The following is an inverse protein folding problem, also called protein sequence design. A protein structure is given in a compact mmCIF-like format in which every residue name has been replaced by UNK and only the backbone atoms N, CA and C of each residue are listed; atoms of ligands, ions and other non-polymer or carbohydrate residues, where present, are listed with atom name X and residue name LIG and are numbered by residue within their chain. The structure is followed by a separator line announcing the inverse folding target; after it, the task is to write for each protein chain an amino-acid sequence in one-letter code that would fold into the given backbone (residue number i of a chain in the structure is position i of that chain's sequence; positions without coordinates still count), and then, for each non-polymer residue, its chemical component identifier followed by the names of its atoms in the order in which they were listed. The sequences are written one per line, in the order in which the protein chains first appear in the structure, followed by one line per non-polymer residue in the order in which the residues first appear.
data_IF_059918877795
#
_entry.id   IF_059918877795
#
_cell.length_a   1.000
_cell.length_b   1.000
_cell.length_c   1.000
_cell.angle_alpha   90.00
_cell.angle_beta   90.00
_cell.angle_gamma   90.00
#
_symmetry.space_group_name_H-M   'P 1'
#
loop_
_entity.id
_entity.type
_entity.pdbx_description
1 polymer ?
#
# COMPACT_ATOMS: atom_id res chain seq x y z
N UNK A 1 -9.58 6.78 -21.98
CA UNK A 1 -10.10 6.24 -20.28
C UNK A 1 -9.69 7.29 -19.82
N UNK A 2 -10.97 7.47 -19.16
CA UNK A 2 -11.64 8.85 -17.81
C UNK A 2 -11.02 8.41 -16.70
N UNK A 3 -10.52 9.67 -15.96
CA UNK A 3 -10.08 9.46 -14.67
C UNK A 3 -11.22 9.00 -13.84
N UNK A 4 -12.40 10.00 -14.35
CA UNK A 4 -13.76 10.00 -13.17
C UNK A 4 -13.91 8.53 -12.81
N UNK A 5 -14.27 7.60 -14.00
CA UNK A 5 -14.55 6.32 -14.40
C UNK A 5 -13.34 5.46 -13.21
N UNK A 6 -11.93 5.87 -13.08
CA UNK A 6 -10.99 4.68 -12.49
C UNK A 6 -11.18 5.38 -10.90
N UNK A 7 -11.23 6.63 -10.64
CA UNK A 7 -11.76 6.84 -9.19
C UNK A 7 -12.85 6.40 -8.74
N UNK A 8 -13.82 6.10 -9.32
CA UNK A 8 -15.03 5.93 -8.84
C UNK A 8 -14.78 4.06 -8.51
N UNK A 9 -14.08 3.52 -9.28
CA UNK A 9 -14.26 1.92 -9.95
C UNK A 9 -13.07 1.63 -8.55
N UNK A 10 -11.97 2.34 -8.18
CA UNK A 10 -10.72 2.22 -7.31
C UNK A 10 -10.77 2.94 -6.49
N UNK A 11 -11.38 3.95 -5.84
CA UNK A 11 -11.14 4.42 -4.74
C UNK A 11 -11.38 3.83 -3.57
N UNK A 12 -12.42 2.71 -3.40
CA UNK A 12 -12.44 2.21 -2.08
C UNK A 12 -11.50 1.04 -1.64
N UNK A 13 -10.73 0.63 -2.90
CA UNK A 13 -9.77 -0.96 -3.11
C UNK A 13 -8.81 -0.25 -2.69
N UNK A 14 -7.72 1.23 -3.02
CA UNK A 14 -7.01 2.01 -2.79
C UNK A 14 -6.99 2.29 -1.26
N UNK A 15 -8.81 2.75 -0.59
CA UNK A 15 -8.10 3.86 0.51
C UNK A 15 -8.15 2.26 1.84
N UNK A 16 -8.96 0.62 1.16
CA UNK A 16 -8.42 -0.45 2.00
C UNK A 16 -7.36 -1.08 2.02
N UNK A 17 -6.28 -0.44 1.14
CA UNK A 17 -5.25 -1.36 1.11
C UNK A 17 -4.82 0.26 1.80
N UNK A 18 -4.49 1.26 2.07
CA UNK A 18 -3.96 1.77 2.82
C UNK A 18 -4.42 1.44 4.21
N UNK A 19 -5.10 1.41 4.66
CA UNK A 19 -6.08 0.90 5.51
C UNK A 19 -5.21 0.31 6.27
N UNK A 20 -5.00 -1.50 5.56
CA UNK A 20 -4.26 -2.10 5.70
C UNK A 20 -2.67 -2.10 6.22
N UNK A 21 -2.14 -1.16 5.00
CA UNK A 21 -0.49 -1.06 5.97
C UNK A 21 -0.27 0.33 7.05
N UNK A 22 -1.59 0.97 7.70
CA UNK A 22 -1.29 1.63 8.60
C UNK A 22 -2.13 1.95 9.70
N UNK A 23 -3.57 1.23 9.42
CA UNK A 23 -5.06 1.34 10.25
C UNK A 23 -4.92 2.21 11.03
N UNK A 24 -5.14 3.67 10.18
CA UNK A 24 -5.10 5.38 10.56
C UNK A 24 -5.75 5.68 9.88
N UNK A 25 -7.00 6.01 10.11
CA UNK A 25 -8.39 6.60 8.86
C UNK A 25 -7.58 7.38 8.39
N UNK A 26 -7.31 9.06 8.91
CA UNK A 26 -6.39 10.39 8.14
C UNK A 26 -5.67 10.08 6.92
N UNK A 27 -4.63 9.12 7.78
CA UNK A 27 -3.70 9.16 7.54
C UNK A 27 -3.64 7.69 5.66
N UNK A 28 -4.59 6.92 5.88
CA UNK A 28 -5.19 6.03 4.81
C UNK A 28 -5.84 7.13 3.54
N UNK A 29 -6.87 7.54 4.14
CA UNK A 29 -7.12 9.41 3.35
C UNK A 29 -6.35 9.80 2.70
N UNK A 30 -5.56 10.48 3.34
CA UNK A 30 -4.05 11.46 2.82
C UNK A 30 -3.64 10.87 1.61
N UNK A 31 -3.04 9.19 1.83
CA UNK A 31 -2.45 8.43 1.01
C UNK A 31 -3.16 8.24 -0.05
N UNK A 32 -4.48 7.48 0.43
CA UNK A 32 -5.01 7.64 -1.09
C UNK A 32 -5.17 8.50 -1.94
N UNK A 33 -5.32 9.71 -1.52
CA UNK A 33 -5.60 11.14 -2.37
C UNK A 33 -4.14 11.41 -3.42
N UNK A 34 -2.83 11.20 -2.73
CA UNK A 34 -1.92 10.75 -3.31
C UNK A 34 -1.90 10.10 -4.15
N UNK A 35 -2.26 8.92 -4.03
CA UNK A 35 -2.66 7.80 -5.12
C UNK A 35 -3.23 8.17 -6.36
N UNK A 36 -4.35 8.66 -6.02
CA UNK A 36 -5.12 9.49 -7.24
C UNK A 36 -4.31 10.71 -8.20
N UNK A 37 -3.72 11.25 -7.08
CA UNK A 37 -3.20 12.69 -7.56
C UNK A 37 -2.04 12.18 -8.88
N UNK A 38 -1.15 11.23 -8.63
CA UNK A 38 -0.06 10.21 -9.25
C UNK A 38 -0.98 9.78 -10.47
N UNK A 39 -1.94 8.92 -10.51
CA UNK A 39 -2.76 8.58 -11.11
C UNK A 39 -3.15 9.16 -12.41
N UNK A 40 -4.07 10.98 -11.85
CA UNK A 40 -4.30 12.10 -12.81
C UNK A 40 -3.07 12.17 -13.28
N UNK A 41 -2.15 12.71 -12.74
CA UNK A 41 -0.81 12.70 -13.55
C UNK A 41 0.09 11.89 -14.46
N UNK A 42 -0.35 10.49 -13.89
CA UNK A 42 0.50 9.57 -15.30
C UNK A 42 -0.40 8.53 -16.02
N UNK A 43 -1.50 8.89 -15.78
CA UNK A 43 -2.68 8.59 -16.93
C UNK A 43 -1.98 8.71 -18.16
N UNK A 44 -2.20 9.90 -19.19
CA UNK A 44 -1.91 10.13 -20.22
C UNK A 44 -0.47 9.49 -20.67
N UNK A 45 0.54 9.27 -20.15
CA UNK A 45 1.66 7.80 -20.11
C UNK A 45 1.29 6.47 -20.24
N UNK A 46 0.00 6.12 -19.68
CA UNK A 46 -0.06 4.90 -19.42
C UNK A 46 -0.24 3.81 -20.71
N UNK A 47 1.21 2.74 -20.84
CA UNK A 47 1.37 1.92 -22.18
C UNK A 47 0.18 1.26 -22.05
N UNK A 48 -0.38 0.41 -21.26
CA UNK A 48 -1.56 -0.40 -21.19
C UNK A 48 -1.09 -1.91 -21.54
N UNK A 49 0.26 -1.70 -20.70
CA UNK A 49 1.00 -2.69 -20.74
C UNK A 49 0.82 -4.01 -19.46
N UNK A 50 0.22 -3.90 -18.93
CA UNK A 50 -0.29 -4.41 -17.69
C UNK A 50 -2.02 -3.87 -17.47
N UNK A 51 -2.48 -4.29 -17.00
CA UNK A 51 -4.19 -3.79 -16.10
C UNK A 51 -3.97 -2.60 -15.37
N UNK A 52 -4.83 -1.71 -15.74
CA UNK A 52 -5.49 0.05 -15.12
C UNK A 52 -5.31 -0.47 -13.34
N UNK A 53 -5.70 -2.11 -12.82
CA UNK A 53 -5.47 -2.21 -11.63
C UNK A 53 -4.36 -2.58 -11.44
N UNK A 54 -3.84 -3.29 -11.69
CA UNK A 54 -2.00 -3.72 -11.79
C UNK A 54 -1.08 -2.30 -11.42
N UNK A 55 -1.55 -1.72 -12.10
CA UNK A 55 -0.40 -0.59 -12.21
C UNK A 55 -1.00 0.65 -10.91
N UNK A 56 -2.36 0.96 -10.95
CA UNK A 56 -2.73 1.86 -9.53
C UNK A 56 -2.22 1.18 -8.60
N UNK A 57 -2.41 -0.29 -8.04
CA UNK A 57 -2.37 -0.59 -6.71
C UNK A 57 -0.61 -1.02 -6.91
N UNK A 58 0.04 -0.93 -7.70
CA UNK A 58 1.92 -0.55 -7.80
C UNK A 58 2.22 0.32 -7.10
N UNK A 59 1.33 1.73 -7.55
CA UNK A 59 1.35 2.66 -7.28
C UNK A 59 1.13 3.15 -6.03
N UNK A 60 0.14 2.81 -5.28
CA UNK A 60 -0.50 2.72 -3.85
C UNK A 60 0.13 1.64 -2.86
N UNK A 61 1.21 0.88 -3.29
CA UNK A 61 1.86 0.07 -2.89
C UNK A 61 3.18 0.91 -2.36
N UNK A 62 3.57 1.25 -3.90
CA UNK A 62 4.97 2.28 -3.49
C UNK A 62 4.28 3.48 -2.35
N UNK A 63 3.49 4.32 -2.40
CA UNK A 63 3.25 5.24 -1.73
C UNK A 63 3.01 4.98 -0.42
N UNK A 64 2.50 3.61 0.03
CA UNK A 64 2.71 3.19 1.45
C UNK A 64 4.12 2.77 1.98
N UNK A 65 4.89 1.83 1.14
CA UNK A 65 6.35 1.55 1.46
C UNK A 65 6.79 2.75 1.84
N UNK A 66 7.06 3.84 0.68
CA UNK A 66 7.60 5.25 1.25
C UNK A 66 7.54 6.08 2.52
N UNK A 67 6.01 5.89 2.64
CA UNK A 67 5.72 6.86 3.99
C UNK A 67 5.78 5.93 5.47
N UNK A 68 5.82 4.33 5.28
CA UNK A 68 6.45 3.25 6.09
C UNK A 68 7.78 3.51 6.60
N UNK A 69 8.82 3.80 5.69
CA UNK A 69 10.26 3.87 5.81
C UNK A 69 10.08 5.30 6.50
N UNK A 70 9.30 6.41 6.01
CA UNK A 70 9.57 7.08 6.51
C UNK A 70 9.21 7.34 8.10
N UNK A 71 8.14 7.03 8.20
CA UNK A 71 8.16 6.90 9.90
C UNK A 71 9.13 6.19 10.73
N UNK A 72 9.56 5.04 10.32
CA UNK A 72 10.62 4.39 10.88
C UNK A 72 12.14 5.17 10.88
N UNK A 73 12.35 5.90 9.77
CA UNK A 73 13.30 6.90 9.90
C UNK A 73 13.18 8.50 11.74
N UNK A 74 11.95 8.64 11.14
CA UNK A 74 11.43 9.83 12.45
C UNK A 74 12.03 8.64 13.51
N UNK A 75 11.10 7.62 14.01
CA UNK A 75 11.59 7.18 15.18
C UNK A 75 12.43 6.62 15.61
N UNK A 76 13.38 6.46 14.83
CA UNK A 76 14.98 6.31 14.62
C UNK A 76 16.01 7.29 15.14
N UNK A 77 15.36 8.42 14.99
CA UNK A 77 15.76 9.82 15.45
C UNK A 77 15.70 9.95 16.82
N UNK A 78 14.78 9.81 17.35
CA UNK A 78 14.56 9.86 18.76
C UNK A 78 14.66 9.23 19.47
N UNK A 79 15.86 8.01 19.16
CA UNK A 79 16.33 7.67 19.91
C UNK A 79 18.21 7.60 20.24
N UNK A 80 18.38 7.41 21.83
CA UNK A 80 19.52 8.05 22.59
C UNK A 80 20.77 6.81 21.99
N UNK A 81 22.29 6.93 21.96
CA UNK A 81 22.98 6.07 21.28
C UNK A 81 23.00 4.93 21.61
N UNK A 82 22.38 3.95 22.31
CA UNK A 82 22.40 2.56 22.90
C UNK A 82 21.45 1.86 22.90
N UNK A 83 21.37 1.26 21.79
CA UNK A 83 19.90 -0.26 21.64
C UNK A 83 21.00 -0.56 20.14
N UNK A 84 21.57 -1.66 20.26
CA UNK A 84 21.51 -2.95 19.63
C UNK A 84 20.49 -3.31 18.93
N UNK A 85 19.76 -3.38 17.79
CA UNK A 85 18.97 -4.01 17.44
C UNK A 85 19.26 -4.71 16.40
N UNK A 86 19.45 -5.97 16.40
CA UNK A 86 19.55 -7.07 15.43
C UNK A 86 18.28 -7.60 14.96
N UNK A 87 18.19 -7.11 14.09
CA UNK A 87 16.98 -6.91 13.19
C UNK A 87 16.83 -8.10 12.43
N UNK A 88 16.18 -9.44 12.87
CA UNK A 88 16.44 -10.68 12.35
C UNK A 88 14.72 -11.28 11.90
N UNK A 89 15.07 -11.16 10.09
CA UNK A 89 13.82 -12.20 9.95
C UNK A 89 12.53 -12.65 9.98
N UNK A 90 12.00 -11.58 10.72
CA UNK A 90 10.48 -11.51 11.14
C UNK A 90 9.52 -11.53 10.12
N UNK A 91 9.92 -10.89 8.98
CA UNK A 91 8.71 -10.22 7.68
C UNK A 91 8.72 -11.29 6.81
N UNK A 92 9.45 -12.50 6.67
CA UNK A 92 9.61 -13.44 5.98
C UNK A 92 8.91 -14.43 6.41
N UNK A 93 8.68 -14.82 7.86
CA UNK A 93 8.00 -15.62 8.41
C UNK A 93 6.40 -14.91 8.29
N UNK A 94 5.95 -13.78 8.74
CA UNK A 94 4.71 -13.41 9.07
C UNK A 94 3.94 -13.30 7.45
N UNK A 95 4.70 -12.96 6.28
CA UNK A 95 4.23 -12.99 4.99
C UNK A 95 3.81 -15.11 4.87
N UNK A 96 4.48 -15.33 5.22
CA UNK A 96 4.37 -17.08 4.74
C UNK A 96 2.85 -17.55 5.48
N UNK A 97 3.21 -16.95 7.08
CA UNK A 97 1.57 -17.10 7.89
C UNK A 97 0.10 -16.60 6.90
N UNK A 98 0.25 -15.57 6.42
CA UNK A 98 -0.65 -14.19 5.68
C UNK A 98 -0.91 -15.56 4.37
N UNK A 99 -0.28 -15.80 3.79
CA UNK A 99 -0.58 -16.40 2.55
C UNK A 99 -1.45 -18.08 2.79
N UNK A 100 -1.05 -18.52 3.90
CA UNK A 100 -0.99 -20.32 4.43
C UNK A 100 -2.69 -19.43 5.15
N UNK A 101 -2.99 -18.69 5.72
CA UNK A 101 -4.43 -18.27 6.14
C UNK A 101 -5.34 -18.16 4.81
N UNK A 102 -4.94 -17.10 3.73
CA UNK A 102 -5.33 -16.66 2.84
C UNK A 102 -5.81 -17.74 2.19
N UNK A 103 -5.24 -18.85 2.05
CA UNK A 103 -5.66 -20.24 1.04
C UNK A 103 -6.54 -20.98 1.90
N UNK A 104 -6.69 -20.75 2.98
CA UNK A 104 -7.41 -21.42 3.85
C UNK A 104 -9.04 -21.28 3.38
N UNK A 105 -9.24 -20.08 3.30
CA UNK A 105 -10.59 -19.40 2.67
C UNK A 105 -10.89 -19.70 1.50
N UNK A 106 -12.46 -19.90 1.59
CA UNK A 106 -12.83 -20.32 0.45
C UNK A 106 -12.87 -19.51 -0.43
N UNK A 107 -13.34 -19.94 -2.03
CA UNK A 107 -12.96 -19.05 -2.92
C UNK A 107 -14.26 -17.88 -3.05
N UNK A 108 -14.95 -17.71 -1.89
CA UNK A 108 -15.89 -16.88 -2.20
C UNK A 108 -15.53 -15.66 -1.50
N UNK A 109 -14.51 -15.64 -0.55
CA UNK A 109 -14.40 -14.68 0.32
C UNK A 109 -12.97 -13.53 -0.32
N UNK A 110 -12.40 -14.58 -1.65
CA UNK A 110 -11.29 -13.83 -2.34
C UNK A 110 -11.12 -12.75 -3.41
N UNK A 111 -12.74 -11.68 -3.47
CA UNK A 111 -12.84 -10.56 -4.24
C UNK A 111 -12.98 -9.52 -3.60
#
# INVERSE_FOLDING_TARGET
MNFEDIYKAYWDKVFRLCMGYFNDYPLAQDLAQDVFARVWQYLPSFKGESSVGSWIFRIATNICLRQGERQRRISQTEVPPDVSVEAADDRSLHVQALYKAISGLSETDRL
#
